data_IF_962055380526
#
_entry.id   IF_962055380526
#
_cell.length_a   1.000
_cell.length_b   1.000
_cell.length_c   1.000
_cell.angle_alpha   90.00
_cell.angle_beta   90.00
_cell.angle_gamma   90.00
#
_symmetry.space_group_name_H-M   'P 1'
#
loop_
_entity.id
_entity.type
_entity.pdbx_description
1 polymer ?
#
# COMPACT_ATOMS: atom_id res chain seq x y z
N UNK A 1 -1.98 7.49 7.59
CA UNK A 1 -1.21 8.00 8.64
C UNK A 1 -2.83 8.47 9.77
N UNK A 2 -3.43 8.27 11.01
CA UNK A 2 -3.82 9.32 11.31
C UNK A 2 -3.74 9.86 12.49
N UNK A 3 -3.89 11.35 12.65
CA UNK A 3 -3.12 11.94 13.41
C UNK A 3 -4.13 12.68 14.12
N UNK A 4 -3.90 11.78 15.95
CA UNK A 4 -4.64 12.96 16.22
C UNK A 4 -4.56 14.57 17.00
N UNK A 5 -5.40 14.74 16.48
CA UNK A 5 -5.49 16.32 16.54
C UNK A 5 -5.62 17.07 17.88
N UNK A 6 -5.28 18.19 18.29
CA UNK A 6 -5.37 18.57 19.78
C UNK A 6 -6.83 18.44 19.81
N UNK A 7 -7.37 18.67 21.51
CA UNK A 7 -8.88 18.84 21.41
C UNK A 7 -8.95 20.29 21.70
N UNK A 8 -8.39 21.10 21.36
CA UNK A 8 -8.25 22.80 20.89
C UNK A 8 -8.50 22.97 20.16
N UNK A 9 -8.64 22.35 19.26
CA UNK A 9 -9.17 21.88 17.42
C UNK A 9 -10.49 22.59 17.54
N UNK A 10 -11.45 21.67 17.95
CA UNK A 10 -12.81 22.29 18.25
C UNK A 10 -13.25 23.86 19.36
N UNK A 11 -11.96 24.24 19.68
CA UNK A 11 -12.41 25.67 20.09
C UNK A 11 -12.15 27.24 19.29
N UNK A 12 -11.20 26.71 17.97
CA UNK A 12 -10.97 27.53 17.42
C UNK A 12 -12.23 27.57 16.44
N UNK A 13 -12.68 29.47 16.08
CA UNK A 13 -13.54 29.69 15.09
C UNK A 13 -12.59 29.93 13.91
N UNK A 14 -13.89 29.81 12.78
CA UNK A 14 -13.06 29.25 10.98
C UNK A 14 -12.18 30.72 10.92
N UNK A 15 -11.73 31.67 10.93
CA UNK A 15 -10.99 32.34 10.97
C UNK A 15 -9.59 32.10 11.78
N UNK A 16 -9.49 31.89 12.84
CA UNK A 16 -8.22 31.36 13.52
C UNK A 16 -7.44 30.14 13.51
N UNK A 17 -8.46 29.29 12.62
CA UNK A 17 -8.20 27.67 12.14
C UNK A 17 -7.49 28.19 10.37
N UNK A 18 -7.87 29.67 10.05
CA UNK A 18 -7.31 29.57 8.57
C UNK A 18 -6.18 30.76 8.82
N UNK A 19 -6.03 31.31 9.89
CA UNK A 19 -4.88 32.27 10.61
C UNK A 19 -3.62 31.12 10.61
N UNK A 20 -3.77 30.01 11.36
CA UNK A 20 -3.15 29.25 12.14
C UNK A 20 -2.23 28.27 11.09
N UNK A 21 -3.65 27.79 10.19
CA UNK A 21 -3.21 26.53 9.25
C UNK A 21 -3.26 27.00 7.84
N UNK A 22 -3.95 28.01 7.49
CA UNK A 22 -3.77 28.32 6.15
C UNK A 22 -5.21 28.12 6.21
N UNK A 23 -5.56 28.85 4.55
CA UNK A 23 -6.95 28.79 3.41
C UNK A 23 -6.84 27.25 2.66
N UNK A 24 -7.95 26.48 2.72
CA UNK A 24 -7.87 25.43 1.78
C UNK A 24 -8.01 26.29 0.17
N UNK A 25 -7.52 25.48 -0.60
CA UNK A 25 -6.61 25.94 -2.02
C UNK A 25 -8.05 25.27 -2.82
N UNK A 26 -8.77 26.23 -3.49
CA UNK A 26 -9.33 25.57 -4.53
C UNK A 26 -8.56 25.73 -5.89
N UNK A 27 -9.20 24.25 -6.46
CA UNK A 27 -8.91 23.57 -7.65
C UNK A 27 -9.48 23.81 -9.01
N UNK A 28 -9.52 23.95 -9.92
CA UNK A 28 -10.21 23.63 -11.27
C UNK A 28 -10.10 21.57 -11.06
N UNK A 29 -11.44 21.59 -11.58
CA UNK A 29 -10.82 19.24 -11.79
C UNK A 29 -10.62 19.43 -13.29
N UNK A 30 -9.51 19.36 -13.65
CA UNK A 30 -8.80 18.72 -14.99
C UNK A 30 -9.04 17.41 -15.20
N UNK A 31 -9.86 17.08 -16.22
CA UNK A 31 -9.75 15.45 -16.90
C UNK A 31 -8.45 15.02 -17.28
N UNK A 32 -7.31 14.71 -16.48
CA UNK A 32 -5.64 14.34 -17.24
C UNK A 32 -5.99 13.49 -18.57
N UNK A 33 -7.14 12.32 -19.07
CA UNK A 33 -7.21 11.84 -20.39
C UNK A 33 -8.20 10.93 -20.86
N UNK A 34 -9.21 12.03 -21.11
CA UNK A 34 -10.18 11.11 -22.25
C UNK A 34 -10.57 12.23 -23.19
N UNK A 35 -10.48 12.10 -25.08
CA UNK A 35 -10.91 12.46 -25.89
C UNK A 35 -12.46 12.63 -26.13
N UNK A 36 -13.04 12.11 -25.10
CA UNK A 36 -14.29 12.96 -24.57
C UNK A 36 -15.01 12.70 -23.10
N UNK A 37 -15.46 13.76 -22.57
CA UNK A 37 -15.31 14.23 -21.02
C UNK A 37 -16.76 12.47 -20.60
N UNK A 38 -16.56 11.75 -19.74
CA UNK A 38 -17.18 10.78 -19.48
C UNK A 38 -18.16 11.26 -18.08
N UNK A 39 -17.96 12.43 -17.53
CA UNK A 39 -18.76 12.55 -16.61
C UNK A 39 -19.70 13.35 -16.77
N UNK A 40 -21.04 13.34 -16.54
CA UNK A 40 -22.26 14.20 -16.54
C UNK A 40 -22.51 15.34 -15.73
N UNK A 41 -23.11 16.36 -15.92
CA UNK A 41 -23.26 17.35 -14.47
C UNK A 41 -23.27 17.32 -13.72
N UNK A 42 -23.08 16.19 -13.30
CA UNK A 42 -22.60 15.81 -11.80
C UNK A 42 -21.22 15.52 -11.06
N UNK A 43 -20.51 15.86 -12.06
CA UNK A 43 -19.38 15.81 -11.97
C UNK A 43 -18.85 17.04 -10.97
N UNK A 44 -17.94 17.04 -10.29
CA UNK A 44 -18.01 18.38 -9.40
C UNK A 44 -16.46 18.75 -10.12
N UNK A 45 -16.83 20.17 -10.44
CA UNK A 45 -16.55 21.13 -11.35
C UNK A 45 -14.94 22.00 -10.52
N UNK A 46 -14.90 21.81 -9.05
CA UNK A 46 -14.04 22.02 -8.43
C UNK A 46 -13.59 20.85 -7.25
N UNK A 47 -12.46 20.97 -7.06
CA UNK A 47 -11.63 20.28 -5.40
C UNK A 47 -10.89 21.29 -4.64
N UNK A 48 -11.09 20.74 -3.68
CA UNK A 48 -10.05 21.64 -2.54
C UNK A 48 -9.42 20.99 -2.03
N UNK A 49 -7.67 21.00 -2.04
CA UNK A 49 -6.78 20.81 -1.07
C UNK A 49 -7.21 20.49 0.05
N UNK A 50 -7.19 19.36 1.02
CA UNK A 50 -7.18 19.49 2.40
C UNK A 50 -5.85 20.19 2.91
N UNK A 51 -6.83 21.22 4.04
CA UNK A 51 -5.45 21.83 4.73
C UNK A 51 -4.51 20.49 5.63
N UNK A 52 -3.11 20.81 5.60
CA UNK A 52 -2.49 20.35 6.69
C UNK A 52 -2.54 20.56 7.72
N UNK A 53 -3.28 20.20 9.13
CA UNK A 53 -3.52 20.24 10.47
C UNK A 53 -2.41 19.77 11.07
N UNK A 54 -1.24 18.75 10.92
CA UNK A 54 -0.27 18.42 11.66
C UNK A 54 0.58 18.86 11.47
N UNK A 55 1.83 18.33 12.05
CA UNK A 55 3.47 18.54 12.45
C UNK A 55 3.83 18.50 11.23
N UNK A 56 5.10 18.98 11.16
CA UNK A 56 6.61 18.10 10.56
C UNK A 56 6.89 17.15 11.25
N UNK A 57 7.17 15.43 10.50
CA UNK A 57 7.74 14.67 11.02
C UNK A 57 8.74 14.42 12.42
N UNK A 58 9.85 15.40 12.21
CA UNK A 58 10.73 15.80 12.74
C UNK A 58 10.33 16.34 14.35
N UNK A 59 8.96 17.17 13.99
CA UNK A 59 8.23 17.66 15.34
C UNK A 59 7.40 16.54 16.44
N UNK A 60 7.17 15.58 15.99
CA UNK A 60 6.38 14.46 16.62
C UNK A 60 7.93 13.66 17.70
N UNK A 61 7.99 14.04 19.10
CA UNK A 61 8.43 12.65 19.75
C UNK A 61 8.12 11.79 19.87
N UNK A 62 9.17 10.50 20.03
CA UNK A 62 8.79 9.00 20.16
C UNK A 62 7.33 8.70 21.46
N UNK A 63 7.42 9.13 21.98
CA UNK A 63 6.30 9.64 23.17
C UNK A 63 4.97 9.89 22.45
N UNK A 64 4.89 10.58 21.69
CA UNK A 64 3.51 11.08 20.73
C UNK A 64 3.09 9.99 20.01
N UNK A 65 3.98 9.05 19.26
CA UNK A 65 3.88 7.92 18.83
C UNK A 65 2.99 7.06 19.03
N UNK A 66 1.21 6.85 18.64
CA UNK A 66 0.74 5.72 18.87
C UNK A 66 0.56 4.88 17.93
N UNK A 67 0.39 3.48 17.48
CA UNK A 67 -0.21 2.87 16.86
C UNK A 67 -1.55 2.58 16.80
N UNK A 68 -2.92 2.32 16.50
CA UNK A 68 -4.24 2.18 16.38
C UNK A 68 -4.07 1.77 15.03
N UNK A 69 -4.98 0.59 14.79
CA UNK A 69 -5.43 -0.28 13.60
C UNK A 69 -7.13 0.49 13.44
N UNK A 70 -7.19 0.85 12.41
CA UNK A 70 -8.45 1.43 12.16
C UNK A 70 -8.89 1.02 11.01
N UNK A 71 -9.96 1.54 10.13
CA UNK A 71 -10.70 1.45 9.09
C UNK A 71 -10.77 0.12 8.47
N UNK A 72 -12.32 -0.42 9.90
CA UNK A 72 -12.57 -1.55 9.84
C UNK A 72 -13.73 -2.02 8.33
N UNK A 73 -13.86 -1.16 7.65
CA UNK A 73 -14.69 -1.56 6.55
C UNK A 73 -14.63 -2.66 5.61
N UNK A 74 -13.73 -3.74 5.80
CA UNK A 74 -13.14 -4.01 5.39
C UNK A 74 -13.30 -5.55 6.20
N UNK A 75 -13.65 -5.71 7.47
CA UNK A 75 -13.19 -6.67 8.65
C UNK A 75 -14.44 -7.38 8.44
N UNK A 76 -14.33 -8.61 8.59
CA UNK A 76 -15.29 -10.04 8.26
C UNK A 76 -15.20 -10.67 9.89
N UNK A 77 -16.47 -11.33 10.11
CA UNK A 77 -16.18 -12.39 11.59
C UNK A 77 -15.29 -13.37 10.82
N UNK A 78 -14.47 -14.27 11.43
CA UNK A 78 -13.71 -15.53 11.32
C UNK A 78 -14.59 -16.69 10.76
N UNK A 79 -16.25 -16.36 11.24
CA UNK A 79 -17.16 -17.42 10.51
C UNK A 79 -17.63 -17.25 8.81
N UNK A 80 -16.80 -16.42 8.30
CA UNK A 80 -17.25 -16.40 7.30
C UNK A 80 -16.06 -15.79 6.16
N UNK A 81 -14.82 -16.17 6.43
CA UNK A 81 -13.85 -15.65 6.21
C UNK A 81 -13.32 -16.06 4.35
N UNK A 82 -14.56 -17.49 4.30
CA UNK A 82 -13.95 -18.29 2.92
C UNK A 82 -15.17 -17.51 2.09
N UNK A 83 -15.43 -16.41 1.76
CA UNK A 83 -16.25 -15.69 0.78
C UNK A 83 -15.70 -14.58 -0.10
N UNK A 84 -14.47 -14.26 -0.01
CA UNK A 84 -14.05 -13.03 -0.35
C UNK A 84 -12.83 -12.80 -0.99
N UNK A 85 -11.73 -13.96 -1.20
CA UNK A 85 -10.81 -13.78 -1.32
C UNK A 85 -9.88 -13.21 -3.21
N UNK A 86 -10.91 -12.79 -4.09
CA UNK A 86 -10.62 -12.28 -5.36
C UNK A 86 -11.15 -10.50 -5.98
N UNK A 87 -11.86 -10.47 -5.27
CA UNK A 87 -12.33 -8.88 -5.87
C UNK A 87 -12.12 -7.53 -4.75
N UNK A 88 -11.13 -7.66 -4.11
CA UNK A 88 -10.76 -6.63 -3.31
C UNK A 88 -10.10 -6.02 -3.81
N UNK A 89 -9.79 -4.47 -4.14
CA UNK A 89 -8.28 -3.74 -4.38
C UNK A 89 -7.23 -3.59 -3.23
N UNK A 90 -7.25 -4.45 -2.94
CA UNK A 90 -5.95 -4.34 -2.07
C UNK A 90 -4.80 -4.12 -2.55
N UNK A 91 -3.82 -3.15 -1.53
CA UNK A 91 -2.84 -2.39 -2.47
C UNK A 91 -1.59 -3.61 -2.60
N UNK A 92 -1.64 -4.02 -4.15
CA UNK A 92 -1.09 -5.14 -4.75
C UNK A 92 0.21 -5.80 -3.84
N UNK A 93 1.26 -5.01 -3.22
CA UNK A 93 2.10 -5.12 -2.24
C UNK A 93 2.13 -6.01 -0.96
N UNK A 94 0.93 -5.79 -0.61
CA UNK A 94 0.76 -6.03 0.82
C UNK A 94 0.19 -7.52 0.95
N UNK A 95 -0.39 -8.07 -0.66
CA UNK A 95 -1.13 -9.56 -0.54
C UNK A 95 0.14 -10.49 -0.19
N UNK A 96 -0.71 -11.37 0.74
CA UNK A 96 0.04 -12.40 1.21
C UNK A 96 0.30 -13.84 -0.01
N UNK A 97 1.13 -14.64 -0.03
CA UNK A 97 1.40 -15.25 -1.33
C UNK A 97 0.44 -16.29 -1.94
N UNK A 98 -0.64 -16.91 -0.62
CA UNK A 98 -1.82 -17.73 -0.63
C UNK A 98 -2.83 -17.28 -2.25
N UNK A 99 -2.93 -15.42 -1.19
CA UNK A 99 -3.60 -14.86 -2.72
C UNK A 99 -3.44 -15.22 -3.81
N UNK A 100 -2.17 -15.73 -4.65
CA UNK A 100 -1.98 -15.45 -5.70
C UNK A 100 -1.88 -16.98 -5.89
N UNK A 101 -1.29 -18.11 -5.16
CA UNK A 101 -0.85 -19.42 -5.79
C UNK A 101 -2.22 -20.29 -5.05
N UNK A 102 -2.91 -20.20 -4.38
CA UNK A 102 -4.40 -20.89 -3.79
C UNK A 102 -5.22 -21.05 -5.06
N UNK A 103 -5.99 -22.09 -5.29
CA UNK A 103 -6.85 -21.97 -6.44
C UNK A 103 -8.73 -21.78 -6.09
N UNK A 104 -8.57 -21.36 -4.44
CA UNK A 104 -9.48 -20.62 -3.90
C UNK A 104 -9.02 -19.95 -2.82
N UNK A 105 -8.22 -18.95 -3.41
CA UNK A 105 -7.80 -18.16 -2.80
C UNK A 105 -8.96 -17.14 -1.29
N UNK A 106 -8.33 -17.44 -0.01
CA UNK A 106 -9.31 -16.49 1.48
C UNK A 106 -8.32 -15.82 2.45
N UNK A 107 -9.19 -14.81 2.62
CA UNK A 107 -8.55 -14.25 3.99
C UNK A 107 -8.41 -14.78 5.06
N UNK A 108 -7.35 -15.24 5.19
CA UNK A 108 -7.87 -15.79 7.16
C UNK A 108 -6.60 -15.11 8.09
N UNK A 109 -6.67 -14.81 9.14
CA UNK A 109 -6.01 -14.67 10.24
C UNK A 109 -4.49 -14.55 9.82
N UNK A 110 -3.92 -15.51 9.08
CA UNK A 110 -2.65 -15.42 8.41
C UNK A 110 -2.23 -14.61 7.54
N UNK A 111 -3.03 -13.80 7.00
CA UNK A 111 -2.97 -13.07 6.21
C UNK A 111 -2.90 -11.25 6.47
N UNK A 112 -3.78 -11.49 7.45
CA UNK A 112 -3.44 -10.54 8.69
C UNK A 112 -1.98 -9.96 9.36
N UNK A 113 -1.85 -11.23 9.67
CA UNK A 113 -0.31 -11.46 10.20
C UNK A 113 0.88 -11.23 9.27
N UNK A 114 0.76 -11.48 7.77
CA UNK A 114 1.02 -11.11 7.11
C UNK A 114 1.32 -9.42 6.66
N UNK A 115 0.10 -9.02 6.07
CA UNK A 115 0.20 -7.71 6.22
C UNK A 115 0.87 -6.89 6.74
N UNK A 116 0.69 -7.44 8.54
CA UNK A 116 1.18 -6.36 9.99
C UNK A 116 3.08 -6.28 9.32
N UNK A 117 3.32 -7.94 8.86
CA UNK A 117 4.76 -7.81 8.69
C UNK A 117 5.06 -7.38 7.84
N UNK A 118 4.26 -6.90 6.46
CA UNK A 118 4.65 -5.81 5.80
C UNK A 118 4.60 -4.58 6.23
N UNK A 119 3.59 -3.96 6.83
CA UNK A 119 3.88 -3.04 7.68
C UNK A 119 4.78 -2.47 8.57
N UNK A 120 5.27 -3.17 9.29
CA UNK A 120 6.58 -3.20 10.42
C UNK A 120 7.30 -3.17 9.20
N UNK A 121 7.90 -3.62 8.46
CA UNK A 121 8.72 -3.49 7.55
C UNK A 121 9.23 -1.85 7.07
N UNK A 122 7.73 -1.70 6.38
CA UNK A 122 7.55 -0.61 5.94
C UNK A 122 7.77 0.86 6.69
N UNK A 123 7.53 0.78 8.03
CA UNK A 123 7.61 1.86 9.13
C UNK A 123 9.41 1.59 9.45
N UNK A 124 9.90 0.74 9.15
CA UNK A 124 11.39 0.87 9.49
C UNK A 124 12.32 0.92 8.20
N UNK A 125 11.95 0.86 7.18
CA UNK A 125 12.52 0.78 5.92
C UNK A 125 12.25 2.37 4.92
N UNK A 126 12.99 2.70 4.48
CA UNK A 126 12.87 4.19 3.61
C UNK A 126 11.86 3.86 2.64
N UNK A 127 11.85 2.44 1.86
CA UNK A 127 11.13 1.61 0.90
C UNK A 127 10.48 0.50 1.37
N UNK A 128 9.22 0.80 1.32
CA UNK A 128 8.38 -0.60 1.22
C UNK A 128 9.03 -2.06 0.68
N UNK A 129 9.61 -2.50 1.59
CA UNK A 129 10.50 -3.79 0.56
C UNK A 129 9.79 -4.49 -0.25
N UNK A 130 8.37 -4.28 0.29
CA UNK A 130 7.88 -5.51 -0.95
C UNK A 130 7.08 -4.62 -2.05
N UNK A 131 7.11 -3.11 -1.93
CA UNK A 131 6.72 -2.43 -3.16
C UNK A 131 7.28 -1.96 -3.78
N UNK A 132 6.42 -2.54 -5.69
CA UNK A 132 7.64 -2.14 -6.61
C UNK A 132 6.88 -0.79 -7.56
N UNK A 133 5.91 -0.02 -6.75
CA UNK A 133 4.96 0.87 -7.60
C UNK A 133 4.28 -0.08 -8.77
N UNK A 134 3.92 0.86 -9.87
CA UNK A 134 3.33 0.28 -10.88
C UNK A 134 3.67 -1.08 -12.01
N UNK A 135 4.49 -1.56 -11.35
CA UNK A 135 5.32 -3.07 -11.92
C UNK A 135 4.18 -3.93 -11.68
N UNK A 136 4.48 -4.69 -12.27
CA UNK A 136 3.53 -5.67 -12.48
C UNK A 136 3.47 -6.92 -11.76
N UNK A 137 2.43 -7.51 -11.16
CA UNK A 137 2.49 -8.95 -9.73
C UNK A 137 3.66 -9.37 -9.91
N UNK A 138 4.05 -10.05 -11.14
CA UNK A 138 5.47 -10.78 -11.11
C UNK A 138 6.72 -10.34 -10.56
N UNK A 139 7.01 -9.02 -10.18
CA UNK A 139 7.30 -8.15 -9.42
C UNK A 139 7.60 -8.43 -8.18
N UNK A 140 6.50 -8.44 -7.49
CA UNK A 140 6.20 -8.34 -6.46
C UNK A 140 6.52 -9.93 -6.01
N UNK A 141 6.32 -10.75 -6.65
CA UNK A 141 6.50 -12.38 -6.18
C UNK A 141 7.97 -12.74 -6.40
N UNK A 142 8.50 -11.73 -7.38
CA UNK A 142 10.02 -11.95 -7.64
C UNK A 142 10.77 -11.36 -6.18
N UNK A 143 10.19 -10.51 -5.52
CA UNK A 143 10.62 -9.71 -4.43
C UNK A 143 10.91 -10.58 -3.08
N UNK A 144 9.50 -11.40 -3.27
CA UNK A 144 9.48 -12.32 -1.76
C UNK A 144 10.30 -13.30 -2.42
N UNK A 145 10.85 -14.05 -3.74
CA UNK A 145 11.66 -14.80 -3.74
C UNK A 145 13.46 -14.24 -3.24
N UNK A 146 13.52 -13.10 -3.53
CA UNK A 146 14.57 -12.46 -3.36
C UNK A 146 15.31 -12.21 -1.65
N UNK A 147 13.99 -12.25 -0.88
CA UNK A 147 14.02 -11.80 -0.07
C UNK A 147 13.64 -13.21 1.32
N UNK A 148 12.83 -13.85 1.01
CA UNK A 148 12.10 -15.08 1.61
C UNK A 148 12.75 -16.30 1.13
N UNK A 149 13.51 -16.39 -0.08
CA UNK A 149 13.95 -17.78 -0.95
C UNK A 149 12.85 -18.25 -1.98
N UNK A 150 13.13 -19.65 -2.15
CA UNK A 150 12.08 -20.09 -3.03
C UNK A 150 10.65 -20.50 -2.17
N UNK A 151 9.96 -20.13 -2.60
CA UNK A 151 8.33 -20.92 -1.94
C UNK A 151 8.39 -22.28 -2.26
N UNK A 152 7.71 -22.83 -1.49
CA UNK A 152 7.06 -24.30 -1.49
C UNK A 152 6.65 -24.45 -3.39
N UNK A 153 7.62 -26.12 -3.80
CA UNK A 153 7.31 -26.15 -5.16
C UNK A 153 6.16 -26.05 -5.52
N UNK A 154 5.21 -26.83 -5.01
CA UNK A 154 3.32 -26.35 -5.98
C UNK A 154 2.98 -25.11 -6.03
N UNK A 155 3.65 -23.97 -5.38
CA UNK A 155 3.78 -22.74 -5.68
C UNK A 155 4.77 -22.45 -6.55
N UNK A 156 5.70 -22.48 -6.61
CA UNK A 156 6.71 -22.83 -7.63
C UNK A 156 6.31 -22.99 -9.00
N UNK A 157 5.87 -24.10 -9.01
CA UNK A 157 4.84 -24.63 -9.78
C UNK A 157 3.95 -24.32 -11.02
N UNK A 158 3.44 -23.25 -10.06
CA UNK A 158 1.86 -22.00 -10.88
C UNK A 158 2.86 -20.79 -10.79
N UNK A 159 3.71 -20.53 -10.64
CA UNK A 159 4.15 -18.86 -11.10
C UNK A 159 5.08 -19.64 -12.86
N UNK A 160 4.29 -19.20 -13.67
CA UNK A 160 4.59 -18.67 -15.01
C UNK A 160 5.57 -18.11 -15.49
N UNK A 161 6.16 -17.05 -14.93
CA UNK A 161 6.82 -16.10 -15.18
C UNK A 161 8.50 -16.84 -14.21
N UNK A 162 8.50 -17.72 -13.52
CA UNK A 162 9.75 -18.19 -12.17
C UNK A 162 10.90 -18.19 -13.49
N UNK A 163 10.65 -18.53 -14.58
CA UNK A 163 12.03 -19.10 -15.33
C UNK A 163 12.63 -18.13 -16.07
N UNK A 164 11.86 -17.19 -16.25
CA UNK A 164 12.82 -15.59 -16.64
C UNK A 164 13.56 -15.21 -15.55
N UNK A 165 13.42 -15.29 -14.77
CA UNK A 165 13.67 -14.25 -13.27
C UNK A 165 14.90 -15.14 -12.54
N UNK A 166 14.69 -16.53 -11.99
CA UNK A 166 15.28 -17.35 -11.26
C UNK A 166 15.30 -18.72 -11.97
N UNK A 167 16.40 -19.34 -11.48
CA UNK A 167 17.13 -20.74 -11.77
C UNK A 167 15.73 -21.83 -11.02
N UNK A 168 15.77 -23.16 -11.55
CA UNK A 168 15.21 -24.06 -10.91
C UNK A 168 15.08 -23.91 -9.03
N UNK A 169 16.52 -23.72 -8.64
CA UNK A 169 16.60 -23.51 -7.33
C UNK A 169 16.60 -22.38 -6.68
N UNK A 170 16.49 -21.38 -7.40
CA UNK A 170 15.66 -20.36 -6.50
C UNK A 170 16.68 -19.15 -7.14
N UNK A 171 17.69 -19.07 -7.60
CA UNK A 171 18.60 -18.11 -7.10
C UNK A 171 18.28 -17.15 -8.81
N UNK A 172 18.56 -15.85 -8.07
CA UNK A 172 18.33 -14.92 -9.47
C UNK A 172 19.15 -14.84 -10.86
N UNK A 173 18.75 -15.16 -12.04
CA UNK A 173 18.87 -15.08 -13.13
C UNK A 173 19.80 -13.48 -13.72
N UNK A 174 21.25 -13.67 -13.84
CA UNK A 174 21.63 -12.06 -14.22
C UNK A 174 21.25 -11.63 -15.47
N UNK A 175 20.46 -12.22 -16.06
CA UNK A 175 19.93 -11.49 -17.44
C UNK A 175 18.31 -11.11 -17.23
N UNK A 176 17.75 -11.72 -15.53
CA UNK A 176 16.00 -11.25 -15.67
C UNK A 176 16.10 -10.06 -15.58
N UNK A 177 15.71 -8.82 -16.16
CA UNK A 177 15.56 -7.40 -16.69
C UNK A 177 16.66 -6.82 -15.38
N UNK A 178 17.34 -6.54 -15.51
CA UNK A 178 18.38 -5.53 -14.53
C UNK A 178 18.08 -4.95 -13.87
N UNK A 179 18.48 -5.50 -12.92
CA UNK A 179 18.66 -4.58 -11.44
C UNK A 179 19.63 -3.30 -11.74
N UNK A 180 19.35 -2.16 -12.79
CA UNK A 180 20.11 -1.10 -11.86
C UNK A 180 18.60 -0.57 -11.08
N UNK A 181 18.50 -0.60 -10.53
CA UNK A 181 19.93 0.12 -8.89
C UNK A 181 19.96 0.26 -7.94
N UNK A 182 20.02 -0.95 -7.47
CA UNK A 182 20.11 -1.06 -5.94
C UNK A 182 21.33 -2.08 -5.19
N UNK A 183 22.33 -1.41 -5.67
CA UNK A 183 23.62 -2.51 -4.47
C UNK A 183 25.00 -2.21 -5.14
N UNK A 184 24.94 -0.62 -4.80
CA UNK A 184 26.48 -0.43 -4.79
C UNK A 184 26.67 0.23 -3.13
N UNK A 185 27.61 -0.93 -2.31
CA UNK A 185 27.39 -0.48 -0.54
C UNK A 185 28.45 1.27 -0.85
N UNK A 186 28.54 1.95 -0.13
CA UNK A 186 28.79 3.21 0.25
C UNK A 186 30.12 2.44 1.29
#
# INVERSE_FOLDING_TARGET
>A
MLLRLPSSLDQLSIKELYEKYGKPEQFEVEICDCRESPFGPEAPELAINPIWLGKHPEQYPPSEARLLVADFGETYPPSTESQHGRDRGDPHYALPPEMRFDTEPKYSLHSDIWALGCTICEIFSEYPLLYHGYSGYEHVIAKHVDILGKPPQEWWEKWEARDQLFTEAGERLRSGWATSELGKPL
#
